data_IF_142961214932
#
_entry.id   IF_142961214932
#
_cell.length_a   1.000
_cell.length_b   1.000
_cell.length_c   1.000
_cell.angle_alpha   90.00
_cell.angle_beta   90.00
_cell.angle_gamma   90.00
#
_symmetry.space_group_name_H-M   'P 1'
#
loop_
_entity.id
_entity.type
_entity.pdbx_description
1 polymer ?
#
# COMPACT_ATOMS: atom_id res chain seq x y z
N UNK A 1 56.02 -7.97 16.76
CA UNK A 1 54.72 -8.16 16.34
C UNK A 1 54.96 -6.65 14.77
N UNK A 2 55.13 -6.92 14.19
CA UNK A 2 55.44 -5.66 13.14
C UNK A 2 53.78 -5.80 12.68
N UNK A 3 53.22 -4.77 13.12
CA UNK A 3 51.90 -4.61 11.80
C UNK A 3 52.65 -4.01 10.81
N UNK A 4 52.13 -4.42 9.50
CA UNK A 4 52.88 -3.98 8.15
C UNK A 4 51.69 -3.08 8.08
N UNK A 5 52.62 -1.73 7.67
CA UNK A 5 51.57 -0.34 7.10
C UNK A 5 50.41 -0.48 5.72
N UNK A 6 51.45 -1.35 5.12
CA UNK A 6 50.27 -1.74 4.10
C UNK A 6 48.51 -2.61 4.51
N UNK A 7 49.01 -3.84 5.15
CA UNK A 7 47.88 -4.07 5.83
C UNK A 7 46.83 -3.56 6.67
N UNK A 8 47.01 -2.60 7.36
CA UNK A 8 46.54 -1.47 8.04
C UNK A 8 45.72 -0.43 7.12
N UNK A 9 46.35 0.01 5.90
CA UNK A 9 45.92 0.79 5.24
C UNK A 9 44.84 -0.22 4.06
N UNK A 10 44.85 -1.41 3.50
CA UNK A 10 43.46 -2.27 3.02
C UNK A 10 42.85 -2.45 4.09
N UNK A 11 42.68 -2.61 5.52
CA UNK A 11 41.65 -2.79 6.37
C UNK A 11 40.93 -1.29 6.20
N UNK A 12 41.19 -0.51 6.16
CA UNK A 12 41.00 0.89 6.62
C UNK A 12 40.03 1.12 5.33
N UNK A 13 40.44 0.45 4.01
CA UNK A 13 39.76 1.22 2.82
C UNK A 13 38.63 -0.09 2.79
N UNK A 14 38.82 -1.45 3.30
CA UNK A 14 37.73 -2.50 3.20
C UNK A 14 36.50 -1.91 4.07
N UNK A 15 36.92 -0.90 5.30
CA UNK A 15 36.01 -0.49 6.56
C UNK A 15 35.22 1.09 5.81
N UNK A 16 35.56 1.46 5.16
CA UNK A 16 35.63 2.91 4.33
C UNK A 16 34.32 2.17 3.08
N UNK A 17 34.65 1.13 2.23
CA UNK A 17 33.82 0.45 1.39
C UNK A 17 32.40 0.08 1.96
N UNK A 18 32.65 -0.78 2.95
CA UNK A 18 31.24 -1.15 3.85
C UNK A 18 30.69 -0.15 4.58
N UNK A 19 31.18 0.92 5.18
CA UNK A 19 30.31 2.44 5.37
C UNK A 19 29.66 2.53 4.44
N UNK A 20 30.43 3.02 3.48
CA UNK A 20 29.37 3.38 2.14
C UNK A 20 28.27 2.64 1.19
N UNK A 21 28.87 1.14 1.09
CA UNK A 21 27.36 0.21 1.25
C UNK A 21 26.30 0.58 2.15
N UNK A 22 26.92 0.73 3.59
CA UNK A 22 25.42 0.72 4.31
C UNK A 22 24.74 1.79 4.28
N UNK A 23 25.58 2.77 3.95
CA UNK A 23 24.70 4.31 4.20
C UNK A 23 23.81 4.11 2.36
N UNK A 24 24.22 4.13 1.39
CA UNK A 24 23.69 3.84 0.44
C UNK A 24 22.60 2.94 0.68
N UNK A 25 22.43 1.37 1.49
CA UNK A 25 21.83 0.58 1.75
C UNK A 25 20.63 1.24 2.52
N UNK A 26 20.86 2.26 3.11
CA UNK A 26 19.62 2.75 4.16
C UNK A 26 19.10 3.91 3.35
N UNK A 27 19.87 4.72 2.72
CA UNK A 27 19.26 5.75 1.30
C UNK A 27 18.09 5.74 0.79
N UNK A 28 18.14 3.84 0.12
CA UNK A 28 17.66 2.92 -0.54
C UNK A 28 16.45 2.73 0.07
N UNK A 29 16.63 2.07 0.85
CA UNK A 29 15.28 1.77 1.92
C UNK A 29 14.50 3.03 2.24
N UNK A 30 15.11 4.13 2.71
CA UNK A 30 13.93 5.30 3.01
C UNK A 30 13.40 5.59 1.82
N UNK A 31 13.91 5.39 0.77
CA UNK A 31 13.18 6.33 -0.62
C UNK A 31 12.55 4.93 -0.84
N UNK A 32 12.39 3.70 -0.79
CA UNK A 32 11.60 2.95 -1.11
C UNK A 32 10.56 2.75 -0.28
N UNK A 33 10.62 3.17 1.07
CA UNK A 33 9.17 2.98 1.75
C UNK A 33 8.75 4.75 1.62
N UNK A 34 9.48 5.48 1.26
CA UNK A 34 8.27 6.59 0.41
C UNK A 34 7.81 6.43 -0.76
N UNK A 35 8.57 5.86 -1.33
CA UNK A 35 7.57 5.18 -2.30
C UNK A 35 6.28 3.90 -2.18
N UNK A 36 6.72 3.41 -1.28
CA UNK A 36 5.88 2.41 -0.90
C UNK A 36 4.51 3.57 -0.35
N UNK A 37 4.44 4.15 0.71
CA UNK A 37 3.46 4.97 1.50
C UNK A 37 3.21 6.31 0.53
N UNK A 38 3.70 6.60 -0.41
CA UNK A 38 2.43 7.11 -1.26
C UNK A 38 1.94 6.39 -3.02
N UNK A 39 2.48 5.62 -2.88
CA UNK A 39 1.43 4.06 -3.54
C UNK A 39 0.30 3.74 -2.77
N UNK A 40 0.84 3.53 -1.64
CA UNK A 40 -0.86 3.36 -0.91
C UNK A 40 -1.37 3.93 -0.71
N UNK A 41 -1.22 5.94 -0.20
CA UNK A 41 -2.21 6.45 -0.25
C UNK A 41 -2.85 7.29 -1.81
N UNK A 42 -2.30 6.73 -2.81
CA UNK A 42 -2.64 7.16 -3.94
C UNK A 42 -4.08 5.66 -4.39
N UNK A 43 -3.66 4.87 -4.17
CA UNK A 43 -4.22 3.42 -3.91
C UNK A 43 -5.57 3.54 -3.24
N UNK A 44 -5.36 4.07 -1.95
CA UNK A 44 -6.48 4.42 -0.86
C UNK A 44 -7.30 5.43 -1.47
N UNK A 45 -6.97 6.56 -1.83
CA UNK A 45 -7.54 7.83 -2.50
C UNK A 45 -8.25 7.00 -4.15
N UNK A 46 -7.83 6.70 -4.73
CA UNK A 46 -8.23 6.05 -6.00
C UNK A 46 -9.48 4.84 -5.37
N UNK A 47 -9.35 3.68 -4.41
CA UNK A 47 -10.39 3.30 -3.88
C UNK A 47 -11.85 3.97 -3.51
N UNK A 48 -10.94 5.02 -2.79
CA UNK A 48 -12.14 5.86 -1.88
C UNK A 48 -12.81 6.20 -3.23
N UNK A 49 -12.69 7.17 -3.99
CA UNK A 49 -13.52 8.02 -5.00
C UNK A 49 -14.36 6.79 -5.67
N UNK A 50 -13.82 5.22 -6.32
CA UNK A 50 -14.88 4.62 -6.97
C UNK A 50 -15.43 4.39 -5.66
N UNK A 51 -15.81 3.98 -4.68
CA UNK A 51 -16.57 3.96 -3.43
C UNK A 51 -17.64 4.96 -3.20
N UNK A 52 -17.13 6.51 -3.39
CA UNK A 52 -18.17 7.51 -3.19
C UNK A 52 -18.79 7.25 -4.60
N UNK A 53 -18.38 7.13 -5.71
CA UNK A 53 -19.26 7.40 -7.13
C UNK A 53 -19.98 5.94 -7.14
N UNK A 54 -19.72 4.87 -6.41
CA UNK A 54 -20.96 3.57 -6.17
C UNK A 54 -22.05 3.76 -5.55
N UNK A 55 -21.98 5.04 -4.27
CA UNK A 55 -22.61 5.13 -3.25
C UNK A 55 -23.72 6.08 -4.16
N UNK A 56 -23.16 7.16 -4.23
CA UNK A 56 -23.57 8.07 -5.54
C UNK A 56 -24.39 7.73 -6.41
N UNK A 57 -24.16 6.85 -7.78
CA UNK A 57 -25.01 5.80 -8.59
C UNK A 57 -25.25 5.37 -8.27
N UNK A 58 -25.93 4.53 -6.60
CA UNK A 58 -26.70 4.01 -6.06
C UNK A 58 -27.90 4.55 -5.05
N UNK A 59 -27.60 5.96 -4.71
CA UNK A 59 -28.62 6.57 -4.05
C UNK A 59 -29.98 7.05 -5.33
N UNK A 60 -31.00 6.80 -4.81
CA UNK A 60 -32.58 7.37 -5.30
C UNK A 60 -33.11 8.44 -4.23
N UNK A 61 -33.83 9.25 -5.00
CA UNK A 61 -34.92 9.80 -4.67
C UNK A 61 -35.58 9.72 -2.93
N UNK A 62 -35.98 8.29 -2.54
CA UNK A 62 -36.17 7.75 -1.58
C UNK A 62 -35.55 6.47 -0.87
N UNK A 63 -34.05 6.01 -1.11
CA UNK A 63 -33.33 5.58 -0.59
C UNK A 63 -32.26 4.71 -1.40
N UNK A 64 -31.90 4.04 -0.50
CA UNK A 64 -30.55 2.99 -1.16
C UNK A 64 -31.00 2.05 -1.45
N UNK A 65 -30.30 1.94 -2.92
CA UNK A 65 -30.73 0.39 -3.65
C UNK A 65 -29.10 -0.38 -3.52
N UNK A 66 -28.93 -1.38 -2.52
CA UNK A 66 -28.03 -2.08 -2.11
C UNK A 66 -27.54 -3.24 -3.36
N UNK A 67 -28.72 -3.88 -4.69
CA UNK A 67 -28.14 -4.49 -5.54
C UNK A 67 -27.19 -3.58 -7.23
N UNK A 68 -27.93 -2.23 -6.72
CA UNK A 68 -26.74 -0.97 -7.61
C UNK A 68 -25.72 -0.99 -7.13
N UNK A 69 -25.73 -0.87 -5.58
CA UNK A 69 -23.94 -0.37 -4.99
C UNK A 69 -23.16 -1.78 -5.52
N UNK A 70 -23.91 -3.47 -5.32
CA UNK A 70 -23.15 -4.41 -5.05
C UNK A 70 -22.76 -4.47 -6.72
N UNK A 71 -23.68 -4.34 -7.57
CA UNK A 71 -23.21 -4.42 -9.09
C UNK A 71 -22.28 -3.22 -9.36
N UNK A 72 -22.09 -1.69 -8.82
CA UNK A 72 -21.21 -0.80 -9.31
C UNK A 72 -19.92 -0.88 -8.44
N UNK A 73 -19.77 -1.71 -7.65
CA UNK A 73 -18.64 -2.47 -6.69
C UNK A 73 -18.15 -3.75 -7.58
N UNK A 74 -18.68 -4.48 -7.53
CA UNK A 74 -18.17 -5.71 -8.23
C UNK A 74 -17.54 -4.93 -10.10
N UNK A 75 -17.99 -4.44 -10.77
CA UNK A 75 -17.85 -3.53 -12.16
C UNK A 75 -16.38 -2.35 -11.39
N UNK A 76 -16.32 -2.10 -10.23
CA UNK A 76 -15.16 -1.06 -10.22
C UNK A 76 -14.00 -1.99 -9.68
N UNK A 77 -14.37 -3.07 -8.81
CA UNK A 77 -13.49 -4.19 -8.78
C UNK A 77 -13.03 -5.12 -9.99
N UNK A 78 -13.74 -5.40 -11.06
CA UNK A 78 -12.91 -5.76 -12.36
C UNK A 78 -12.25 -4.91 -12.84
N UNK A 79 -12.22 -3.92 -12.59
CA UNK A 79 -11.24 -2.35 -13.22
C UNK A 79 -9.87 -2.56 -12.72
N UNK A 80 -9.75 -2.75 -11.30
CA UNK A 80 -8.74 -3.34 -10.81
C UNK A 80 -7.78 -4.10 -11.16
N UNK A 81 -6.38 -3.77 -11.79
CA UNK A 81 -5.40 -4.85 -12.49
C UNK A 81 -4.70 -5.67 -11.50
N UNK A 82 -4.76 -7.43 -11.74
CA UNK A 82 -4.49 -7.99 -10.52
C UNK A 82 -2.87 -8.39 -10.08
N UNK A 83 -2.01 -7.16 -10.73
CA UNK A 83 -0.84 -6.83 -10.63
C UNK A 83 -0.40 -5.84 -9.32
N UNK A 84 0.38 -6.33 -8.40
CA UNK A 84 0.60 -5.66 -7.09
C UNK A 84 1.31 -4.40 -7.43
N UNK A 85 0.76 -3.61 -7.48
CA UNK A 85 0.11 -2.79 -5.43
C UNK A 85 -1.19 -2.49 -5.25
N UNK A 86 -1.95 -2.98 -6.25
CA UNK A 86 -3.22 -2.89 -6.16
C UNK A 86 -4.17 -3.94 -5.96
N UNK A 87 -3.45 -5.00 -4.80
CA UNK A 87 -4.16 -5.52 -4.04
C UNK A 87 -4.76 -4.52 -2.09
N UNK A 88 -4.00 -3.84 -2.28
CA UNK A 88 -4.59 -3.13 -1.24
C UNK A 88 -5.90 -2.19 -1.75
N UNK A 89 -6.35 -1.75 -3.03
CA UNK A 89 -7.33 -1.48 -3.83
C UNK A 89 -8.26 -2.34 -3.05
N UNK A 90 -7.97 -3.16 -3.75
CA UNK A 90 -9.22 -4.75 -3.30
C UNK A 90 -9.63 -5.02 -1.95
N UNK A 91 -8.83 -4.76 -0.87
CA UNK A 91 -9.19 -4.77 0.58
C UNK A 91 -9.72 -3.82 1.29
N UNK A 92 -9.41 -2.52 0.48
CA UNK A 92 -10.09 -1.24 0.72
C UNK A 92 -11.71 -1.19 0.39
N UNK A 93 -11.36 -1.61 -0.68
CA UNK A 93 -12.89 -1.45 -1.60
C UNK A 93 -13.81 -2.39 -1.14
N UNK A 94 -13.12 -3.93 -0.23
CA UNK A 94 -14.20 -5.15 0.39
C UNK A 94 -14.23 -3.85 1.73
N UNK A 95 -13.31 -3.84 2.20
CA UNK A 95 -13.76 -2.97 4.06
C UNK A 95 -14.73 -2.49 3.87
N UNK A 96 -14.54 -0.76 2.81
CA UNK A 96 -15.36 -0.11 2.86
C UNK A 96 -16.81 -0.57 2.47
N UNK A 97 -16.83 -1.42 1.61
CA UNK A 97 -18.15 -1.80 1.05
C UNK A 97 -18.92 -2.82 2.14
N UNK A 98 -17.95 -3.44 2.85
CA UNK A 98 -18.61 -4.17 4.37
C UNK A 98 -19.30 -3.31 5.02
N UNK A 99 -18.47 -2.26 5.21
CA UNK A 99 -19.17 -0.73 6.07
C UNK A 99 -20.22 -0.67 6.00
N UNK A 100 -20.59 -0.46 3.97
CA UNK A 100 -21.45 0.58 3.77
C UNK A 100 -22.54 -0.32 3.94
N UNK A 101 -22.93 -1.80 3.76
CA UNK A 101 -23.13 -2.79 3.46
C UNK A 101 -23.97 -3.66 4.99
N UNK A 102 -23.26 -2.24 6.18
CA UNK A 102 -23.72 -2.70 7.38
C UNK A 102 -23.10 -4.54 8.18
N UNK A 103 -21.97 -4.79 7.39
CA UNK A 103 -21.17 -6.12 7.75
C UNK A 103 -20.34 -5.09 8.14
N UNK A 104 -19.96 -5.80 9.68
CA UNK A 104 -19.11 -6.00 10.51
C UNK A 104 -17.90 -5.89 10.01
N UNK A 105 -16.81 -5.12 10.52
CA UNK A 105 -15.21 -5.01 9.66
C UNK A 105 -14.74 -6.29 9.91
N UNK A 106 -14.10 -7.26 9.36
CA UNK A 106 -13.49 -8.36 9.63
C UNK A 106 -11.93 -8.16 10.09
N UNK A 107 -11.85 -6.94 10.80
CA UNK A 107 -10.66 -6.59 11.75
C UNK A 107 -10.59 -6.43 12.87
N UNK A 108 -12.08 -6.43 13.83
CA UNK A 108 -12.72 -6.39 15.20
C UNK A 108 -12.34 -8.01 15.40
N UNK A 109 -11.29 -8.75 15.38
CA UNK A 109 -11.45 -10.40 16.23
C UNK A 109 -9.98 -10.96 16.27
N UNK A 110 -9.18 -10.25 16.95
CA UNK A 110 -7.98 -10.89 18.00
C UNK A 110 -7.76 -10.28 19.11
N UNK A 111 -7.86 -10.10 20.67
CA UNK A 111 -7.39 -9.98 21.69
C UNK A 111 -7.49 -8.10 21.75
#
# INVERSE_FOLDING_TARGET
MIKSPVHDIDTQYIRRIQQQQIELALIKAERDTAVRDRNLARAHSEAMTKLVDAVLGSLRPYGFSRKRFVFAIRKAARAIPDREPDSLQHAVLFDGSNRVLGGQPSGSLRR
#
